data_IF_460485935714
#
_entry.id   IF_460485935714
#
_cell.length_a   1.000
_cell.length_b   1.000
_cell.length_c   1.000
_cell.angle_alpha   90.00
_cell.angle_beta   90.00
_cell.angle_gamma   90.00
#
_symmetry.space_group_name_H-M   'P 1'
#
loop_
_entity.id
_entity.type
_entity.pdbx_description
1 polymer ?
#
# COMPACT_ATOMS: atom_id res chain seq x y z
N UNK A 1 -9.21 6.06 6.73
CA UNK A 1 -9.07 5.78 5.18
C UNK A 1 -10.06 4.48 4.96
N UNK A 2 -10.53 4.66 3.58
CA UNK A 2 -12.10 4.28 3.08
C UNK A 2 -11.45 2.54 3.14
N UNK A 3 -10.36 1.75 3.16
CA UNK A 3 -9.76 0.62 3.02
C UNK A 3 -8.23 0.44 4.09
N UNK A 4 -8.63 -0.86 4.60
CA UNK A 4 -7.65 -1.39 5.29
C UNK A 4 -6.69 -2.16 4.50
N UNK A 5 -5.06 -2.40 4.78
CA UNK A 5 -4.09 -2.74 3.94
C UNK A 5 -4.30 -4.53 3.71
N UNK A 6 -4.92 -5.16 4.08
CA UNK A 6 -5.43 -6.53 3.91
C UNK A 6 -6.40 -5.84 2.84
N UNK A 7 -7.75 -5.21 2.34
CA UNK A 7 -8.82 -5.01 1.57
C UNK A 7 -7.83 -4.25 0.40
N UNK A 8 -6.60 -3.43 0.39
CA UNK A 8 -6.26 -2.97 -0.52
C UNK A 8 -5.05 -3.99 -1.35
N UNK A 9 -4.89 -5.07 -0.61
CA UNK A 9 -4.00 -6.05 -1.36
C UNK A 9 -4.96 -6.95 -1.93
N UNK A 10 -6.00 -7.35 -1.40
CA UNK A 10 -7.34 -7.94 -2.60
C UNK A 10 -7.57 -7.04 -3.30
N UNK A 11 -7.69 -6.30 -3.39
CA UNK A 11 -8.59 -5.43 -4.67
C UNK A 11 -7.03 -5.33 -5.84
N UNK A 12 -5.90 -4.89 -5.23
CA UNK A 12 -4.92 -5.33 -6.01
C UNK A 12 -4.49 -6.32 -6.77
N UNK A 13 -4.70 -7.42 -6.74
CA UNK A 13 -4.73 -8.91 -7.28
C UNK A 13 -5.96 -9.19 -8.03
N UNK A 14 -7.12 -8.37 -7.71
CA UNK A 14 -8.40 -8.39 -8.33
C UNK A 14 -7.73 -7.85 -9.87
N UNK A 15 -7.16 -6.48 -9.87
CA UNK A 15 -6.95 -5.57 -11.00
C UNK A 15 -6.32 -6.36 -11.88
N UNK A 16 -5.06 -6.75 -11.25
CA UNK A 16 -3.85 -7.43 -11.96
C UNK A 16 -4.44 -8.65 -12.92
N UNK A 17 -5.50 -9.69 -11.75
CA UNK A 17 -5.97 -10.61 -12.37
C UNK A 17 -7.09 -10.28 -14.15
N UNK A 18 -7.63 -9.22 -13.56
CA UNK A 18 -8.32 -8.66 -14.84
C UNK A 18 -7.48 -7.92 -15.79
N UNK A 19 -6.30 -7.43 -15.46
CA UNK A 19 -5.16 -6.91 -16.34
C UNK A 19 -5.34 -7.54 -17.47
N UNK A 20 -4.68 -9.03 -16.93
CA UNK A 20 -4.52 -10.15 -17.46
C UNK A 20 -5.59 -10.98 -18.59
N UNK A 21 -6.49 -10.57 -17.82
CA UNK A 21 -7.66 -10.79 -19.02
C UNK A 21 -8.55 -9.79 -20.02
N UNK A 22 -7.82 -8.84 -19.84
CA UNK A 22 -8.08 -7.47 -20.26
C UNK A 22 -7.46 -7.27 -22.17
N UNK A 23 -7.79 -7.70 -23.30
CA UNK A 23 -7.87 -6.99 -24.63
C UNK A 23 -7.90 -5.80 -25.22
N UNK A 24 -8.43 -4.90 -24.20
CA UNK A 24 -8.45 -3.67 -24.93
C UNK A 24 -7.68 -2.68 -24.40
N UNK A 25 -6.71 -2.35 -26.04
CA UNK A 25 -5.93 -0.73 -25.31
C UNK A 25 -6.16 -0.01 -24.58
N UNK A 26 -6.71 0.80 -24.45
CA UNK A 26 -7.58 2.15 -23.80
C UNK A 26 -8.23 1.52 -22.45
N UNK A 27 -8.83 0.73 -22.23
CA UNK A 27 -9.17 0.18 -20.79
C UNK A 27 -7.82 0.04 -19.85
N UNK A 28 -6.99 -0.94 -20.77
CA UNK A 28 -5.68 -1.07 -19.94
C UNK A 28 -4.76 0.24 -19.49
N UNK A 29 -5.01 1.54 -19.97
CA UNK A 29 -3.73 2.34 -19.72
C UNK A 29 -4.82 3.24 -18.41
N UNK A 30 -6.26 2.87 -18.34
CA UNK A 30 -6.23 3.55 -16.98
C UNK A 30 -6.47 2.76 -15.97
N UNK A 31 -6.74 1.27 -15.97
CA UNK A 31 -6.62 0.34 -15.32
C UNK A 31 -5.24 -0.22 -15.17
N UNK A 32 -4.14 -0.18 -15.67
CA UNK A 32 -2.80 0.31 -15.38
C UNK A 32 -1.90 1.37 -14.14
N UNK A 33 -2.93 2.62 -14.70
CA UNK A 33 -2.48 3.65 -13.32
C UNK A 33 -3.23 3.41 -12.43
N UNK A 34 -4.51 2.90 -12.50
CA UNK A 34 -4.74 2.50 -11.08
C UNK A 34 -3.99 1.35 -10.09
N UNK A 35 -3.45 0.68 -10.76
CA UNK A 35 -2.82 -0.78 -10.20
C UNK A 35 -1.63 0.05 -9.65
N UNK A 36 -0.70 0.89 -10.51
CA UNK A 36 0.68 1.42 -9.74
C UNK A 36 0.08 2.55 -8.90
N UNK A 37 -0.67 3.02 -8.90
CA UNK A 37 -1.58 4.22 -7.69
C UNK A 37 -1.45 3.20 -6.26
N UNK A 38 -2.31 2.35 -6.27
CA UNK A 38 -2.52 1.22 -5.30
C UNK A 38 -1.54 0.45 -4.77
N UNK A 39 -1.04 0.04 -5.77
CA UNK A 39 0.72 -0.54 -5.23
C UNK A 39 1.70 0.55 -4.63
N UNK A 40 1.21 1.38 -4.81
CA UNK A 40 2.37 2.65 -3.95
C UNK A 40 1.35 2.91 -3.00
N UNK A 41 0.14 2.91 -2.94
CA UNK A 41 -0.27 3.03 -1.27
C UNK A 41 0.19 2.41 -0.59
N UNK A 42 -0.25 0.95 -0.84
CA UNK A 42 0.04 0.06 0.18
C UNK A 42 1.65 -0.05 0.29
N UNK A 43 2.16 0.07 -0.40
CA UNK A 43 4.22 0.62 -0.32
C UNK A 43 4.15 1.34 0.95
N UNK A 44 3.61 2.41 1.06
CA UNK A 44 3.33 3.57 1.69
C UNK A 44 3.08 3.17 3.25
N UNK A 45 1.79 2.67 3.37
CA UNK A 45 1.84 1.91 4.40
C UNK A 45 2.27 0.76 4.89
N UNK A 46 3.45 0.49 4.47
CA UNK A 46 4.32 -1.33 5.00
C UNK A 46 5.42 0.06 5.25
N UNK A 47 6.18 0.80 4.82
CA UNK A 47 6.95 1.39 4.91
C UNK A 47 6.97 2.43 6.62
N UNK A 48 5.66 2.97 6.10
CA UNK A 48 5.42 4.68 7.19
C UNK A 48 4.92 3.34 8.64
N UNK A 49 4.10 2.51 8.60
CA UNK A 49 3.80 1.52 9.54
C UNK A 49 4.89 0.82 10.34
N UNK A 50 6.30 0.50 9.48
CA UNK A 50 7.58 0.33 10.30
C UNK A 50 8.49 1.29 10.77
N UNK A 51 8.42 2.97 9.77
CA UNK A 51 9.08 3.93 10.58
C UNK A 51 8.30 4.19 12.01
N UNK A 52 7.33 4.15 12.24
CA UNK A 52 6.01 4.44 13.46
C UNK A 52 6.87 3.43 14.59
N UNK A 53 7.29 2.46 14.07
CA UNK A 53 7.83 1.52 15.08
C UNK A 53 9.32 1.65 15.59
N UNK A 54 10.45 2.17 14.33
CA UNK A 54 11.56 2.47 14.70
C UNK A 54 11.65 3.79 15.35
N UNK A 55 10.88 4.85 15.62
CA UNK A 55 10.92 6.49 16.37
C UNK A 55 10.12 5.82 17.78
N UNK A 56 9.69 5.10 17.94
CA UNK A 56 9.63 4.69 19.48
C UNK A 56 11.30 5.05 20.40
N UNK A 57 11.73 6.49 20.52
CA UNK A 57 12.63 6.89 21.15
C UNK A 57 11.90 6.45 23.04
N UNK A 58 12.42 5.65 23.72
CA UNK A 58 11.68 5.60 24.94
C UNK A 58 12.30 6.60 26.00
N UNK A 59 11.30 7.57 25.93
CA UNK A 59 11.85 9.09 27.00
C UNK A 59 11.85 8.42 28.54
N UNK A 60 11.24 7.25 28.77
CA UNK A 60 11.68 6.54 29.90
C UNK A 60 13.22 6.25 30.84
N UNK A 61 13.85 5.95 29.47
CA UNK A 61 15.29 5.54 29.14
C UNK A 61 15.88 6.73 30.09
N UNK A 62 15.25 8.20 30.06
CA UNK A 62 16.35 9.46 30.23
C UNK A 62 16.24 9.51 31.55
N UNK A 63 15.52 9.00 32.65
CA UNK A 63 15.30 9.60 34.03
C UNK A 63 16.27 8.98 35.15
N UNK A 64 16.75 8.29 34.55
CA UNK A 64 18.06 7.72 36.02
C UNK A 64 19.38 8.13 35.38
N UNK A 65 19.48 9.60 35.58
CA UNK A 65 20.87 10.24 36.29
C UNK A 65 20.50 11.47 37.34
#
# INVERSE_FOLDING_TARGET
MLFNLQQKKLILELLRKEKRKLFSKHKGELLDKTIDDLSQMVRNEQVNAAELRDNVIDWQSHKKR
#
